data_IF_182706121641
#
_entry.id   IF_182706121641
#
_cell.length_a   1.000
_cell.length_b   1.000
_cell.length_c   1.000
_cell.angle_alpha   90.00
_cell.angle_beta   90.00
_cell.angle_gamma   90.00
#
_symmetry.space_group_name_H-M   'P 1'
#
loop_
_entity.id
_entity.type
_entity.pdbx_description
1 polymer ?
#
# COMPACT_ATOMS: atom_id res chain seq x y z
N UNK A 1 14.47 -47.48 -34.33
CA UNK A 1 14.14 -47.23 -33.43
C UNK A 1 14.79 -44.91 -33.33
N UNK A 2 15.57 -44.82 -34.14
CA UNK A 2 15.99 -43.88 -34.03
C UNK A 2 14.54 -42.60 -34.47
N UNK A 3 14.07 -42.46 -35.71
CA UNK A 3 12.85 -41.72 -36.15
C UNK A 3 11.98 -41.92 -34.96
N UNK A 4 11.12 -42.68 -34.20
CA UNK A 4 9.75 -42.62 -33.13
C UNK A 4 10.86 -41.46 -32.42
N UNK A 5 12.08 -41.61 -31.42
CA UNK A 5 12.38 -41.25 -30.44
C UNK A 5 12.47 -39.65 -30.79
N UNK A 6 13.36 -39.04 -31.96
CA UNK A 6 13.31 -38.06 -32.93
C UNK A 6 11.70 -37.36 -32.77
N UNK A 7 10.99 -37.88 -32.96
CA UNK A 7 9.58 -37.43 -32.87
C UNK A 7 9.28 -36.69 -31.74
N UNK A 8 8.84 -37.97 -30.83
CA UNK A 8 8.80 -37.37 -29.68
C UNK A 8 9.53 -36.56 -28.55
N UNK A 9 11.17 -36.41 -29.15
CA UNK A 9 11.61 -35.20 -28.68
C UNK A 9 11.11 -33.78 -29.68
N UNK A 10 11.06 -33.95 -31.19
CA UNK A 10 10.26 -32.79 -31.41
C UNK A 10 8.97 -32.43 -30.62
N UNK A 11 8.07 -33.51 -30.56
CA UNK A 11 7.15 -33.29 -30.27
C UNK A 11 7.23 -32.64 -28.29
N UNK A 12 7.65 -32.76 -27.74
CA UNK A 12 7.86 -32.27 -26.64
C UNK A 12 8.75 -31.00 -26.75
N UNK A 13 9.54 -30.53 -27.42
CA UNK A 13 9.96 -29.84 -28.02
C UNK A 13 9.21 -28.61 -28.04
N UNK A 14 8.28 -28.79 -28.97
CA UNK A 14 7.23 -27.65 -29.78
C UNK A 14 5.97 -27.86 -28.44
N UNK A 15 5.39 -28.57 -27.74
CA UNK A 15 4.86 -28.20 -26.55
C UNK A 15 5.29 -27.93 -25.40
N UNK A 16 6.67 -27.89 -24.62
CA UNK A 16 7.33 -26.94 -23.96
C UNK A 16 7.38 -25.40 -24.83
N UNK A 17 7.81 -24.96 -25.87
CA UNK A 17 7.62 -23.67 -26.38
C UNK A 17 6.15 -23.17 -26.14
N UNK A 18 5.16 -23.95 -27.03
CA UNK A 18 4.57 -23.08 -26.88
C UNK A 18 3.53 -23.34 -25.22
N UNK A 19 3.63 -24.10 -24.53
CA UNK A 19 3.46 -23.82 -23.06
C UNK A 19 4.17 -22.66 -22.58
N UNK A 20 5.40 -22.56 -22.43
CA UNK A 20 6.16 -21.15 -22.55
C UNK A 20 5.46 -19.66 -23.30
N UNK A 21 5.37 -19.71 -24.48
CA UNK A 21 4.58 -18.89 -25.06
C UNK A 21 3.23 -18.46 -24.55
N UNK A 22 2.34 -19.88 -24.40
CA UNK A 22 1.47 -19.30 -23.50
C UNK A 22 1.33 -18.90 -22.37
N UNK A 23 2.10 -19.14 -21.32
CA UNK A 23 2.49 -18.80 -20.03
C UNK A 23 3.35 -17.16 -19.88
N UNK A 24 3.78 -17.18 -21.19
CA UNK A 24 4.48 -15.52 -21.49
C UNK A 24 3.28 -14.68 -22.02
N UNK A 25 2.21 -15.19 -22.91
CA UNK A 25 1.44 -14.56 -22.98
C UNK A 25 0.02 -14.22 -21.88
N UNK A 26 -0.31 -14.91 -21.12
CA UNK A 26 -0.92 -15.20 -19.47
C UNK A 26 -0.18 -14.03 -18.62
N UNK A 27 0.81 -13.87 -18.78
CA UNK A 27 1.78 -13.34 -17.55
C UNK A 27 2.19 -11.83 -18.33
N UNK A 28 2.21 -11.81 -19.40
CA UNK A 28 2.04 -10.37 -20.33
C UNK A 28 1.29 -8.79 -19.40
N UNK A 29 1.59 -8.26 -19.32
CA UNK A 29 0.97 -7.04 -19.03
C UNK A 29 0.19 -6.33 -20.33
N UNK A 30 -0.83 -5.97 -20.31
CA UNK A 30 -1.19 -5.27 -21.88
C UNK A 30 -1.29 -3.92 -21.67
N UNK A 31 -1.49 -3.80 -20.56
CA UNK A 31 -1.34 -2.20 -20.23
C UNK A 31 0.07 -1.20 -19.34
N UNK A 32 0.46 -0.18 -19.48
CA UNK A 32 1.49 0.00 -18.98
C UNK A 32 0.90 0.97 -17.47
N UNK A 33 -0.28 0.55 -17.38
CA UNK A 33 -1.18 1.99 -15.99
C UNK A 33 -2.39 0.45 -15.91
N UNK A 34 -2.76 0.73 -14.71
CA UNK A 34 -3.49 -0.22 -13.93
C UNK A 34 -4.66 -0.14 -14.97
N UNK A 35 -5.71 -1.02 -14.15
CA UNK A 35 -6.82 -1.54 -15.50
C UNK A 35 -7.73 -2.70 -14.62
N UNK A 36 -9.12 -2.27 -14.32
CA UNK A 36 -10.12 -3.26 -14.05
C UNK A 36 -10.08 -4.48 -14.80
N UNK A 37 -9.71 -5.62 -14.86
CA UNK A 37 -10.13 -7.24 -15.23
C UNK A 37 -11.13 -7.31 -16.24
N UNK A 38 -12.42 -6.61 -16.00
CA UNK A 38 -13.48 -6.68 -16.50
C UNK A 38 -14.72 -5.31 -15.73
N UNK A 39 -15.99 -4.93 -16.64
CA UNK A 39 -16.85 -3.99 -15.79
C UNK A 39 -17.29 -4.83 -14.70
N UNK A 40 -17.07 -6.13 -14.33
CA UNK A 40 -17.99 -6.35 -13.39
C UNK A 40 -17.31 -6.85 -12.43
N UNK A 41 -15.80 -7.16 -12.32
CA UNK A 41 -14.99 -6.78 -11.22
C UNK A 41 -14.75 -5.41 -10.85
N UNK A 42 -14.73 -4.68 -11.19
CA UNK A 42 -15.05 -3.05 -10.86
C UNK A 42 -16.25 -2.58 -10.60
N UNK A 43 -17.60 -3.31 -10.88
CA UNK A 43 -18.80 -3.07 -9.94
C UNK A 43 -18.69 -4.04 -8.71
N UNK A 44 -18.37 -4.96 -9.10
CA UNK A 44 -17.77 -5.86 -7.33
C UNK A 44 -17.42 -5.33 -6.28
N UNK A 45 -15.94 -4.29 -7.20
CA UNK A 45 -15.03 -3.67 -6.16
C UNK A 45 -15.87 -2.41 -5.24
N UNK A 46 -16.46 -1.78 -6.51
CA UNK A 46 -16.94 -0.60 -6.22
C UNK A 46 -18.21 -0.36 -4.88
N UNK A 47 -19.14 -1.62 -5.29
CA UNK A 47 -19.84 -2.20 -4.10
C UNK A 47 -19.50 -2.17 -2.61
N UNK A 48 -18.41 -3.20 -2.69
CA UNK A 48 -17.63 -3.27 -1.44
C UNK A 48 -16.82 -2.26 -1.03
N UNK A 49 -16.53 -1.16 -1.48
CA UNK A 49 -15.72 -0.28 -1.25
C UNK A 49 -16.84 0.32 -0.50
N UNK A 50 -18.06 1.08 -1.25
CA UNK A 50 -18.71 1.86 -0.60
C UNK A 50 -19.37 1.17 0.43
N UNK A 51 -19.44 0.16 0.45
CA UNK A 51 -19.85 -0.66 2.09
C UNK A 51 -18.58 -0.54 3.27
N UNK A 52 -17.84 -0.70 2.72
CA UNK A 52 -16.45 -0.12 3.69
C UNK A 52 -16.14 1.15 3.87
N UNK A 53 -16.38 2.16 3.33
CA UNK A 53 -16.38 3.34 3.55
C UNK A 53 -17.51 3.99 4.56
N UNK A 54 -18.11 3.28 4.29
CA UNK A 54 -20.03 3.72 5.03
C UNK A 54 -19.35 3.68 6.65
N UNK A 55 -18.00 3.13 7.10
CA UNK A 55 -17.76 2.91 8.37
C UNK A 55 -16.40 3.97 8.67
N UNK A 56 -16.71 4.91 7.63
CA UNK A 56 -15.81 6.16 7.94
C UNK A 56 -16.58 7.01 8.34
N UNK A 57 -15.99 8.52 9.08
CA UNK A 57 -17.05 9.32 9.32
C UNK A 57 -17.53 10.40 7.79
N UNK A 58 -18.23 10.60 7.81
CA UNK A 58 -18.73 11.38 6.39
C UNK A 58 -17.50 12.69 6.06
N UNK A 59 -17.11 12.45 5.33
CA UNK A 59 -15.54 13.47 4.66
C UNK A 59 -16.43 14.93 4.55
N UNK A 60 -15.82 15.75 4.83
CA UNK A 60 -15.93 17.44 5.05
C UNK A 60 -15.97 17.91 3.34
N UNK A 61 -14.77 17.10 2.14
CA UNK A 61 -15.23 16.96 1.35
C UNK A 61 -14.45 15.93 1.10
N UNK A 62 -14.96 15.84 -0.94
CA UNK A 62 -14.18 14.75 -1.51
C UNK A 62 -14.06 15.42 -2.89
N UNK A 63 -12.65 14.94 -3.45
CA UNK A 63 -12.24 15.78 -4.96
C UNK A 63 -11.25 14.79 -5.28
N UNK A 64 -11.37 15.18 -6.30
CA UNK A 64 -10.58 14.54 -7.84
C UNK A 64 -9.32 15.28 -8.74
N UNK A 65 -8.11 15.17 -7.82
CA UNK A 65 -7.64 16.18 -8.09
C UNK A 65 -6.87 15.56 -9.44
N UNK A 66 -6.08 15.92 -9.98
CA UNK A 66 -5.17 16.30 -11.29
C UNK A 66 -3.69 15.94 -11.11
N UNK A 67 -3.18 14.79 -11.48
CA UNK A 67 -1.46 15.08 -11.34
C UNK A 67 -1.22 14.94 -12.74
N UNK A 68 0.31 14.72 -13.28
CA UNK A 68 0.73 13.99 -14.27
C UNK A 68 0.75 12.94 -14.78
N UNK A 69 0.19 12.14 -13.50
CA UNK A 69 0.22 10.31 -13.72
C UNK A 69 -1.40 9.72 -13.84
N UNK A 70 -2.50 11.04 -13.70
CA UNK A 70 -3.62 10.93 -13.29
C UNK A 70 -4.49 11.56 -12.18
N UNK A 71 -5.83 11.19 -12.08
CA UNK A 71 -6.21 12.02 -11.15
C UNK A 71 -6.58 10.91 -9.73
N UNK A 72 -6.17 11.90 -8.68
CA UNK A 72 -6.62 11.27 -7.81
C UNK A 72 -7.51 11.43 -6.70
N UNK A 73 -8.32 10.13 -6.40
CA UNK A 73 -9.41 10.61 -5.55
C UNK A 73 -8.93 10.91 -3.92
N UNK A 74 -9.16 11.96 -3.54
CA UNK A 74 -8.60 12.49 -1.59
C UNK A 74 -10.14 12.70 -0.68
N UNK A 75 -10.20 12.62 0.36
CA UNK A 75 -11.21 12.80 0.93
C UNK A 75 -10.70 13.27 2.15
N UNK A 76 -11.19 14.58 2.70
CA UNK A 76 -10.94 15.21 3.51
C UNK A 76 -12.12 15.39 5.07
N UNK A 77 -11.38 15.22 5.91
CA UNK A 77 -12.11 14.61 7.37
C UNK A 77 -11.86 15.87 8.41
N UNK A 78 -12.27 15.72 9.50
CA UNK A 78 -12.09 16.69 10.75
C UNK A 78 -11.84 18.36 10.30
N UNK A 79 -11.47 19.13 11.29
CA UNK A 79 -11.40 20.45 10.84
C UNK A 79 -10.10 21.21 11.29
N UNK A 80 -9.70 22.00 10.09
CA UNK A 80 -8.38 22.58 10.20
C UNK A 80 -7.96 23.42 11.18
N UNK A 81 -6.90 23.71 11.85
CA UNK A 81 -6.20 24.15 12.68
C UNK A 81 -5.69 25.09 12.02
N UNK A 82 -5.61 26.41 12.51
CA UNK A 82 -4.77 27.28 12.13
C UNK A 82 -3.26 27.22 12.70
N UNK A 83 -2.14 26.78 11.53
CA UNK A 83 -1.07 27.04 12.04
C UNK A 83 -0.62 25.49 12.15
N UNK A 84 -1.46 24.68 12.12
CA UNK A 84 -1.07 23.15 12.24
C UNK A 84 -1.04 22.34 11.09
N UNK A 85 0.23 21.83 10.22
CA UNK A 85 0.21 21.00 9.53
C UNK A 85 -1.34 19.60 9.06
N UNK A 86 -1.47 19.95 8.11
CA UNK A 86 -2.88 18.70 8.17
C UNK A 86 -2.24 17.01 8.14
N UNK A 87 -2.94 15.66 8.46
CA UNK A 87 -2.59 14.47 8.04
C UNK A 87 -2.83 14.32 7.13
N UNK A 88 -1.74 13.50 5.83
CA UNK A 88 -1.87 12.85 4.94
C UNK A 88 -1.77 11.50 5.04
N UNK A 89 -2.77 10.36 5.13
CA UNK A 89 -3.38 9.08 5.40
C UNK A 89 -2.98 8.48 3.81
N UNK A 90 -1.78 7.77 3.27
CA UNK A 90 -1.50 6.95 2.57
C UNK A 90 -1.47 5.43 2.31
N UNK A 91 -2.59 4.82 2.03
CA UNK A 91 -2.55 3.39 2.13
C UNK A 91 -1.65 2.18 1.84
N UNK A 92 -2.06 0.84 2.17
CA UNK A 92 -1.66 -0.23 1.57
C UNK A 92 -2.40 -0.69 0.52
N UNK A 93 -1.72 -2.01 -0.16
CA UNK A 93 -2.25 -2.52 -1.69
C UNK A 93 -3.91 -2.81 -1.48
N UNK A 94 -4.56 -2.18 -2.42
CA UNK A 94 -5.32 -2.71 -2.55
C UNK A 94 -7.05 -2.62 -1.46
N UNK A 95 -6.09 -1.61 -0.53
CA UNK A 95 -6.96 -1.09 0.66
C UNK A 95 -7.73 0.18 0.61
N UNK A 96 -7.52 1.08 -0.16
CA UNK A 96 -8.09 2.44 -0.18
C UNK A 96 -8.23 3.11 0.89
N UNK A 97 -8.85 4.22 0.98
CA UNK A 97 -8.75 5.36 1.50
C UNK A 97 -9.88 4.51 2.95
N UNK A 98 -10.72 3.20 2.65
CA UNK A 98 -11.63 2.68 3.68
C UNK A 98 -10.75 2.02 4.52
N UNK A 99 -9.85 1.54 4.48
CA UNK A 99 -9.21 0.85 5.47
C UNK A 99 -8.43 1.81 6.80
N UNK A 100 -8.88 3.26 6.62
CA UNK A 100 -8.33 4.05 7.54
C UNK A 100 -9.62 4.79 8.75
N UNK A 101 -10.79 4.06 8.56
CA UNK A 101 -11.88 4.22 9.21
C UNK A 101 -11.45 4.34 10.80
N UNK A 102 -11.34 3.12 11.70
CA UNK A 102 -10.67 3.62 12.85
C UNK A 102 -9.65 4.45 13.29
N UNK A 103 -8.94 4.46 12.37
CA UNK A 103 -7.83 6.14 12.40
C UNK A 103 -8.46 7.16 12.45
N UNK A 104 -9.66 7.27 11.10
CA UNK A 104 -9.89 8.48 10.99
C UNK A 104 -11.45 9.22 12.02
N UNK A 105 -11.98 7.90 12.39
CA UNK A 105 -12.95 8.27 13.60
C UNK A 105 -12.25 8.55 15.13
N UNK A 106 -11.03 8.17 14.87
CA UNK A 106 -10.57 9.03 16.15
C UNK A 106 -9.65 10.28 16.22
N UNK A 107 -9.43 10.58 15.03
CA UNK A 107 -8.85 11.91 14.34
C UNK A 107 -9.81 13.11 14.18
N UNK A 108 -11.45 13.17 15.02
CA UNK A 108 -11.58 13.83 14.16
C UNK A 108 -11.99 15.75 14.62
N UNK A 109 -11.34 15.49 15.66
CA UNK A 109 -10.44 17.34 15.73
C UNK A 109 -9.62 17.95 15.10
N UNK A 110 -8.37 17.05 14.24
CA UNK A 110 -7.85 17.35 13.43
C UNK A 110 -7.87 17.37 11.51
N UNK A 111 -7.29 18.11 10.58
CA UNK A 111 -7.39 18.35 9.56
C UNK A 111 -6.55 16.57 8.86
N UNK A 112 -7.36 15.89 8.40
CA UNK A 112 -6.87 14.51 7.80
C UNK A 112 -7.27 14.83 6.69
N UNK A 113 -6.47 14.29 5.61
CA UNK A 113 -6.65 14.25 4.08
C UNK A 113 -6.16 12.51 4.04
N UNK A 114 -7.31 11.78 3.36
CA UNK A 114 -7.18 10.57 3.04
C UNK A 114 -7.28 10.17 1.06
N UNK A 115 -6.27 9.32 0.65
CA UNK A 115 -5.99 9.74 -0.76
C UNK A 115 -6.12 8.08 -0.94
N UNK A 116 -6.82 7.64 -2.38
CA UNK A 116 -6.75 6.27 -3.03
C UNK A 116 -5.59 6.14 -3.47
N UNK A 117 -4.55 5.14 -3.37
CA UNK A 117 -3.38 5.26 -4.30
C UNK A 117 -3.70 5.38 -6.06
N UNK A 118 -3.09 6.23 -6.65
CA UNK A 118 -2.29 5.94 -8.10
C UNK A 118 -1.53 4.68 -8.34
N UNK A 119 -2.69 3.54 -9.42
CA UNK A 119 -2.17 2.58 -9.87
C UNK A 119 -2.58 1.66 -8.97
N UNK A 120 -3.35 1.89 -8.01
CA UNK A 120 -3.84 0.24 -7.60
C UNK A 120 -5.40 0.51 -7.54
N UNK A 121 -6.16 -0.49 -6.66
CA UNK A 121 -7.28 -0.06 -6.65
C UNK A 121 -7.90 0.25 -5.66
N UNK A 122 -8.94 1.27 -6.48
CA UNK A 122 -9.50 2.40 -5.54
C UNK A 122 -10.41 3.58 -6.54
N UNK A 123 -10.22 4.53 -6.39
CA UNK A 123 -11.36 5.41 -6.85
C UNK A 123 -10.44 6.55 -8.19
N UNK A 124 -9.03 6.03 -7.63
CA UNK A 124 -8.31 7.21 -8.10
C UNK A 124 -8.05 6.41 -9.94
N UNK A 125 -7.65 7.05 -10.93
CA UNK A 125 -7.68 6.64 -11.88
C UNK A 125 -6.00 7.36 -12.73
N UNK A 126 -5.22 6.24 -13.16
CA UNK A 126 -4.18 6.08 -13.69
C UNK A 126 -4.27 6.33 -15.18
N UNK A 127 -3.32 7.31 -15.53
CA UNK A 127 -3.57 7.41 -17.08
C UNK A 127 -2.26 7.91 -17.98
N UNK A 128 -1.08 7.95 -16.93
CA UNK A 128 0.29 7.64 -17.47
C UNK A 128 1.14 6.38 -16.61
N UNK A 129 2.12 6.00 -16.95
CA UNK A 129 3.14 4.87 -16.76
C UNK A 129 3.39 5.35 -15.06
N UNK A 130 3.47 4.58 -13.76
CA UNK A 130 4.05 4.70 -12.65
C UNK A 130 6.04 3.88 -13.33
N UNK A 131 6.80 4.57 -13.70
CA UNK A 131 8.19 3.61 -14.24
C UNK A 131 9.13 3.49 -12.85
N UNK A 132 8.78 3.89 -12.11
CA UNK A 132 9.87 4.27 -10.69
C UNK A 132 9.97 4.73 -9.42
N UNK A 133 10.76 4.95 -8.59
CA UNK A 133 10.42 5.68 -7.68
C UNK A 133 10.13 6.96 -7.47
N UNK A 134 10.57 7.69 -8.63
CA UNK A 134 10.55 9.21 -8.51
C UNK A 134 9.21 9.46 -9.08
N UNK A 135 8.56 8.47 -9.91
CA UNK A 135 6.85 8.84 -10.42
C UNK A 135 6.52 8.44 -9.23
N UNK A 136 6.25 7.69 -8.44
CA UNK A 136 5.61 7.38 -6.62
C UNK A 136 5.50 8.17 -6.31
N UNK A 137 6.84 9.36 -5.93
CA UNK A 137 7.12 10.42 -5.28
C UNK A 137 5.73 11.46 -5.54
N UNK A 138 6.19 11.38 -7.15
CA UNK A 138 5.77 12.98 -7.76
C UNK A 138 4.70 12.99 -7.90
N UNK A 139 3.47 11.68 -7.71
CA UNK A 139 2.77 11.66 -8.06
C UNK A 139 1.72 12.29 -6.69
N UNK A 140 2.54 11.38 -5.69
CA UNK A 140 1.93 12.57 -4.43
C UNK A 140 2.05 13.62 -3.86
N UNK A 141 3.37 13.94 -4.54
CA UNK A 141 4.02 15.52 -4.28
C UNK A 141 2.71 16.33 -4.84
N UNK A 142 2.30 15.82 -6.31
CA UNK A 142 1.38 16.79 -7.24
C UNK A 142 0.03 16.71 -6.58
N UNK A 143 -0.13 15.89 -5.80
CA UNK A 143 -1.14 15.45 -5.26
C UNK A 143 -1.83 16.78 -3.64
N UNK A 144 -0.57 16.75 -3.19
CA UNK A 144 -0.24 17.54 -2.34
C UNK A 144 -0.56 18.95 -2.46
N UNK A 145 0.12 19.24 -3.67
CA UNK A 145 0.21 20.92 -4.21
C UNK A 145 -1.15 20.94 -4.67
N UNK A 146 -2.16 20.58 -5.24
CA UNK A 146 -3.43 20.24 -6.15
C UNK A 146 -4.14 20.61 -4.81
N UNK A 147 -3.90 19.64 -3.64
CA UNK A 147 -4.79 20.35 -2.27
C UNK A 147 -4.59 21.25 -1.49
N UNK A 148 -3.87 22.23 -2.21
CA UNK A 148 -3.34 23.16 -1.17
C UNK A 148 -2.46 22.81 -0.09
N UNK A 149 -1.61 21.48 0.26
CA UNK A 149 -1.05 21.09 1.51
C UNK A 149 0.90 21.24 1.30
N UNK A 150 1.16 22.43 1.29
CA UNK A 150 2.27 22.62 1.12
C UNK A 150 3.10 21.77 2.16
N UNK A 151 3.24 21.32 3.27
CA UNK A 151 3.16 20.19 4.23
C UNK A 151 2.45 19.34 5.25
N UNK A 152 2.87 18.01 5.23
CA UNK A 152 2.08 17.28 6.04
C UNK A 152 2.51 16.56 7.29
N UNK A 153 1.77 16.16 8.21
CA UNK A 153 1.95 14.61 8.58
C UNK A 153 2.07 13.67 7.80
N UNK A 154 2.91 12.89 7.62
CA UNK A 154 2.85 11.66 6.37
C UNK A 154 2.46 10.15 7.20
N UNK A 155 1.61 9.70 7.27
CA UNK A 155 1.56 8.35 7.77
C UNK A 155 1.40 7.21 6.64
N UNK A 156 2.07 6.36 6.30
CA UNK A 156 1.44 4.99 5.66
C UNK A 156 1.24 3.69 6.28
N UNK A 157 1.10 2.95 5.71
CA UNK A 157 0.79 1.55 5.81
C UNK A 157 1.72 0.91 4.58
N UNK A 158 2.72 -0.39 4.81
CA UNK A 158 2.54 -1.18 3.91
C UNK A 158 2.97 -0.87 2.37
N UNK A 159 2.32 -0.80 1.61
CA UNK A 159 3.33 -0.60 0.32
C UNK A 159 2.98 1.42 0.58
N UNK A 160 1.84 1.99 1.07
CA UNK A 160 1.25 2.81 1.28
C UNK A 160 3.30 3.83 2.25
N UNK A 161 3.51 2.97 3.45
CA UNK A 161 4.62 3.32 4.25
C UNK A 161 5.94 3.80 3.30
N UNK A 162 5.57 2.58 2.13
CA UNK A 162 7.00 2.85 1.36
C UNK A 162 6.84 4.24 1.02
N UNK A 163 5.45 4.65 -0.47
CA UNK A 163 5.76 5.21 -1.12
C UNK A 163 5.69 6.93 0.13
N UNK A 164 5.16 6.70 1.70
CA UNK A 164 5.53 8.35 2.16
C UNK A 164 6.92 8.05 2.39
N UNK A 165 7.50 7.56 3.02
CA UNK A 165 8.93 6.96 2.85
C UNK A 165 9.64 7.88 1.80
N UNK A 166 9.52 7.42 0.51
CA UNK A 166 9.90 7.78 -0.42
C UNK A 166 9.59 9.56 -1.09
N UNK A 167 8.64 9.73 -0.70
CA UNK A 167 8.43 10.81 -1.03
C UNK A 167 9.11 11.56 -0.04
N UNK A 168 9.63 11.48 1.47
CA UNK A 168 10.07 12.22 2.28
C UNK A 168 11.81 12.22 1.78
N UNK A 169 12.30 10.99 1.63
CA UNK A 169 13.18 10.74 0.81
C UNK A 169 13.54 12.02 0.09
N UNK A 170 13.08 12.26 -0.56
CA UNK A 170 12.95 13.16 -1.79
C UNK A 170 12.85 14.29 -1.68
N UNK A 171 11.51 14.42 -1.10
CA UNK A 171 11.09 15.83 -0.62
C UNK A 171 10.92 15.95 0.92
N UNK A 172 12.17 15.95 1.42
CA UNK A 172 11.62 16.44 3.18
C UNK A 172 10.97 17.71 3.66
N UNK A 173 11.19 18.87 3.06
CA UNK A 173 10.62 19.82 3.34
C UNK A 173 9.16 19.74 2.98
N UNK A 174 8.88 18.98 2.66
CA UNK A 174 6.93 18.43 2.48
C UNK A 174 7.10 17.86 3.36
N UNK A 175 7.28 17.04 4.58
CA UNK A 175 7.21 16.26 5.54
C UNK A 175 6.98 16.93 7.02
N UNK A 176 6.37 17.17 7.41
CA UNK A 176 6.49 17.68 9.02
C UNK A 176 6.90 16.52 9.84
N UNK A 177 6.53 15.51 9.87
CA UNK A 177 6.45 14.15 10.03
C UNK A 177 6.49 12.77 9.63
N UNK A 178 7.24 11.89 9.84
CA UNK A 178 7.13 10.33 8.74
C UNK A 178 6.49 9.30 9.80
N UNK A 179 5.29 9.24 9.63
CA UNK A 179 4.72 7.65 10.55
C UNK A 179 4.64 6.15 9.50
N UNK A 180 5.60 5.38 9.85
CA UNK A 180 5.15 3.96 8.80
C UNK A 180 4.76 3.28 9.95
N UNK A 181 4.07 2.44 9.62
CA UNK A 181 3.31 1.34 9.71
C UNK A 181 3.39 0.62 9.04
N UNK A 182 3.75 -0.95 9.16
CA UNK A 182 4.28 -2.05 8.65
C UNK A 182 5.19 -1.85 7.31
N UNK A 183 5.84 -0.89 7.34
CA UNK A 183 6.76 -0.37 6.30
C UNK A 183 7.28 -1.76 5.57
N UNK A 184 6.89 -2.12 4.32
CA UNK A 184 7.57 -2.74 3.40
C UNK A 184 8.97 -2.10 2.92
N UNK A 185 9.95 -2.92 2.46
CA UNK A 185 11.25 -2.44 1.97
C UNK A 185 11.51 -0.75 1.81
N UNK A 186 11.46 -0.92 2.96
CA UNK A 186 11.92 0.18 3.68
C UNK A 186 13.29 0.07 4.47
N UNK A 187 13.37 -0.72 5.58
CA UNK A 187 14.28 -1.04 6.32
C UNK A 187 14.61 -2.30 6.35
N UNK A 188 13.85 -3.87 5.83
CA UNK A 188 14.36 -4.90 5.53
C UNK A 188 13.31 -5.12 4.27
N UNK A 189 13.88 -6.29 3.76
CA UNK A 189 13.64 -7.40 2.57
C UNK A 189 12.26 -7.68 3.03
N UNK A 190 11.46 -8.36 2.35
CA UNK A 190 10.16 -9.26 1.96
C UNK A 190 10.86 -10.64 2.85
N UNK A 191 9.35 -11.27 3.56
CA UNK A 191 9.71 -12.27 4.04
C UNK A 191 9.45 -13.31 2.64
N UNK A 192 10.36 -14.42 2.44
CA UNK A 192 9.95 -15.32 1.58
C UNK A 192 8.49 -15.70 1.41
N UNK A 193 7.59 -15.81 3.05
CA UNK A 193 6.66 -16.19 3.14
C UNK A 193 5.44 -15.13 1.98
N UNK A 194 5.89 -14.11 1.95
CA UNK A 194 5.37 -13.01 1.55
C UNK A 194 4.93 -13.26 0.07
N UNK A 195 6.24 -13.70 -0.58
CA UNK A 195 6.15 -14.65 -2.27
C UNK A 195 5.46 -15.50 -1.99
N UNK A 196 4.99 -16.11 -1.31
CA UNK A 196 4.35 -17.57 -1.52
C UNK A 196 2.48 -16.84 -1.36
N UNK A 197 2.68 -16.27 -0.34
CA UNK A 197 1.34 -15.31 -0.13
C UNK A 197 0.36 -14.72 -1.30
N UNK A 198 1.43 -14.48 -1.70
CA UNK A 198 0.68 -13.38 -3.10
C UNK A 198 1.00 -14.40 -4.70
N UNK A 199 1.79 -15.61 -4.72
CA UNK A 199 1.96 -16.13 -5.97
C UNK A 199 0.29 -16.73 -6.13
N UNK A 200 -0.76 -17.21 -5.70
CA UNK A 200 -1.56 -16.99 -6.27
C UNK A 200 -2.64 -16.15 -7.23
N UNK A 201 -2.55 -14.91 -6.19
CA UNK A 201 -2.88 -13.32 -7.34
C UNK A 201 -2.38 -13.35 -8.63
N UNK A 202 -0.81 -13.90 -8.79
CA UNK A 202 -0.29 -13.60 -9.82
C UNK A 202 -0.98 -14.79 -11.11
N UNK A 203 -1.20 -15.84 -10.58
CA UNK A 203 -1.64 -17.09 -11.53
C UNK A 203 -3.44 -17.16 -11.56
N UNK A 204 -3.45 -16.48 -12.49
CA UNK A 204 -5.36 -16.54 -12.49
C UNK A 204 -5.59 -17.69 -12.90
N UNK A 205 -4.89 -18.65 -13.16
CA UNK A 205 -6.09 -20.06 -13.39
C UNK A 205 -5.72 -21.41 -11.96
N UNK A 206 -5.19 -20.40 -10.49
CA UNK A 206 -5.04 -21.30 -9.69
C UNK A 206 -6.00 -21.03 -8.88
N UNK A 207 -7.22 -21.87 -8.04
CA UNK A 207 -8.34 -21.54 -7.38
C UNK A 207 -8.45 -20.24 -6.41
N UNK A 208 -9.56 -19.77 -6.21
CA UNK A 208 -9.20 -18.44 -6.08
C UNK A 208 -9.48 -18.62 -4.08
N UNK A 209 -10.19 -19.86 -3.52
CA UNK A 209 -9.54 -19.80 -2.13
C UNK A 209 -7.62 -19.93 -1.79
N UNK A 210 -7.13 -20.06 -2.70
CA UNK A 210 -5.91 -20.18 -2.61
C UNK A 210 -5.43 -18.76 -2.79
N UNK A 211 -5.99 -17.90 -3.07
CA UNK A 211 -5.69 -16.45 -3.36
C UNK A 211 -6.17 -15.76 -2.07
N UNK A 212 -7.55 -16.08 -1.35
CA UNK A 212 -7.69 -15.63 0.04
C UNK A 212 -7.25 -16.18 1.10
N UNK A 213 -6.97 -17.31 0.75
CA UNK A 213 -5.72 -17.70 2.00
C UNK A 213 -4.09 -17.23 1.93
N UNK A 214 -3.81 -16.64 0.40
CA UNK A 214 -2.52 -16.54 0.61
C UNK A 214 -2.71 -14.77 1.77
N UNK A 215 -3.90 -14.09 1.16
CA UNK A 215 -4.45 -12.40 1.24
C UNK A 215 -4.64 -12.57 3.02
N UNK A 216 -5.53 -13.62 3.76
CA UNK A 216 -5.68 -14.21 4.89
C UNK A 216 -4.33 -14.04 5.78
N UNK A 217 -3.28 -14.71 5.18
CA UNK A 217 -1.65 -15.13 6.11
C UNK A 217 -0.93 -13.85 5.95
N UNK A 218 -1.20 -12.97 4.96
CA UNK A 218 -0.53 -11.52 5.14
C UNK A 218 -1.15 -10.60 5.59
N UNK A 219 -2.70 -10.65 6.14
CA UNK A 219 -3.51 -10.20 7.63
C UNK A 219 -3.03 -10.08 8.16
N UNK A 220 -2.79 -11.57 8.70
CA UNK A 220 -2.50 -12.23 9.96
C UNK A 220 -3.74 -12.16 10.77
N UNK A 221 -5.13 -13.00 10.08
CA UNK A 221 -5.72 -13.02 10.22
C UNK A 221 -6.43 -14.48 9.89
N UNK A 222 -7.51 -14.91 10.27
CA UNK A 222 -7.82 -16.38 9.35
C UNK A 222 -9.10 -15.82 8.19
N UNK A 223 -9.08 -16.63 7.36
CA UNK A 223 -9.58 -16.40 6.20
C UNK A 223 -11.09 -16.26 6.67
N UNK A 224 -11.60 -16.70 7.53
CA UNK A 224 -13.19 -16.25 8.00
C UNK A 224 -13.20 -14.88 7.97
N UNK A 225 -12.66 -14.62 8.61
CA UNK A 225 -12.57 -13.15 9.78
C UNK A 225 -11.61 -11.65 8.58
N UNK A 226 -11.06 -12.08 7.03
CA UNK A 226 -10.92 -11.75 6.08
C UNK A 226 -12.06 -11.47 5.44
N UNK A 227 -12.58 -12.61 4.83
CA UNK A 227 -14.07 -12.49 4.13
C UNK A 227 -15.48 -11.71 4.71
N UNK A 228 -15.38 -12.10 6.03
CA UNK A 228 -16.52 -11.29 6.98
C UNK A 228 -16.22 -10.01 7.43
N UNK A 229 -15.72 -9.20 7.53
CA UNK A 229 -14.78 -8.29 7.48
C UNK A 229 -15.05 -6.91 5.85
N UNK A 230 -16.27 -5.70 6.07
CA UNK A 230 -16.19 -5.02 4.79
C UNK A 230 -14.80 -4.46 3.86
N UNK A 231 -14.15 -4.35 4.75
CA UNK A 231 -12.44 -3.99 4.36
C UNK A 231 -11.85 -5.11 3.77
N UNK A 232 -11.68 -6.95 4.56
CA UNK A 232 -11.44 -7.43 3.74
C UNK A 232 -11.90 -7.91 2.91
N UNK A 233 -13.31 -7.85 2.34
CA UNK A 233 -14.11 -8.41 1.23
C UNK A 233 -13.54 -7.25 0.17
N UNK A 234 -13.49 -6.15 0.51
CA UNK A 234 -13.39 -5.08 -0.27
C UNK A 234 -11.59 -5.23 -1.11
N UNK A 235 -10.41 -5.25 -0.25
CA UNK A 235 -9.20 -5.80 -0.61
C UNK A 235 -8.96 -7.04 -1.57
N UNK A 236 -10.32 -8.20 -1.08
CA UNK A 236 -10.01 -9.63 -1.87
C UNK A 236 -10.52 -9.13 -3.27
N UNK A 237 -11.68 -8.26 -3.29
CA UNK A 237 -12.36 -8.09 -4.69
C UNK A 237 -11.34 -7.17 -4.87
N UNK A 238 -10.92 -6.29 -4.72
CA UNK A 238 -9.62 -5.44 -5.28
C UNK A 238 -7.90 -6.43 -5.89
N UNK A 239 -7.92 -6.88 -5.17
CA UNK A 239 -6.63 -8.18 -5.69
C UNK A 239 -6.79 -9.10 -6.20
N UNK A 240 -8.41 -9.34 -6.85
CA UNK A 240 -9.10 -10.02 -8.11
C UNK A 240 -9.16 -9.51 -9.09
N UNK A 241 -9.67 -8.25 -8.96
CA UNK A 241 -10.40 -7.70 -10.45
C UNK A 241 -9.10 -6.60 -10.96
N UNK A 242 -8.59 -6.13 -10.26
CA UNK A 242 -7.87 -4.96 -10.59
C UNK A 242 -6.07 -5.50 -10.86
N UNK A 243 -5.45 -5.00 -11.94
CA UNK A 243 -4.29 -4.85 -12.54
C UNK A 243 -3.37 -4.08 -11.99
N UNK A 244 -2.96 -3.94 -10.48
CA UNK A 244 -2.24 -2.87 -10.61
C UNK A 244 -1.16 -2.50 -11.27
N UNK A 245 -0.56 -1.40 -11.64
CA UNK A 245 1.04 -0.82 -12.34
C UNK A 245 1.63 -0.13 -11.98
N UNK A 246 2.13 -0.67 -10.62
CA UNK A 246 2.68 0.16 -9.79
C UNK A 246 4.69 -0.02 -10.07
N UNK A 247 5.46 0.68 -9.79
CA UNK A 247 6.81 0.30 -9.70
C UNK A 247 7.20 -0.65 -8.56
N UNK A 248 7.80 -1.68 -8.79
CA UNK A 248 8.17 -2.51 -7.89
C UNK A 248 9.17 -1.44 -6.63
N UNK A 249 8.83 -1.60 -5.25
CA UNK A 249 9.88 -0.88 -4.25
C UNK A 249 11.01 -0.95 -4.60
N UNK A 250 11.87 0.18 -3.68
CA UNK A 250 13.24 -0.16 -4.18
C UNK A 250 13.73 0.65 -2.72
N UNK A 251 14.37 -0.80 -1.93
CA UNK A 251 14.51 -0.38 -0.30
C UNK A 251 15.87 0.99 -0.52
N UNK A 252 15.64 1.78 0.05
CA UNK A 252 16.38 2.69 0.18
C UNK A 252 17.75 2.88 0.92
N UNK A 253 19.21 3.17 0.50
CA UNK A 253 20.53 2.87 0.53
C UNK A 253 20.30 4.16 1.78
N UNK A 254 21.65 3.48 3.29
CA UNK A 254 21.66 4.49 3.85
C UNK A 254 21.88 6.11 4.27
N UNK A 255 22.14 6.12 2.63
CA UNK A 255 22.37 7.92 2.42
C UNK A 255 21.55 8.24 2.29
N UNK A 256 20.38 7.63 1.25
CA UNK A 256 18.66 8.11 1.25
C UNK A 256 18.13 8.24 2.63
N UNK A 257 18.02 6.86 3.56
CA UNK A 257 17.54 7.19 4.48
C UNK A 257 18.13 8.77 5.63
N UNK A 258 19.58 9.06 5.27
CA UNK A 258 19.84 9.95 6.06
C UNK A 258 19.52 11.39 5.82
N UNK A 259 18.44 11.45 4.50
CA UNK A 259 17.50 12.27 3.83
C UNK A 259 16.40 12.62 4.72
N UNK A 260 16.19 11.82 5.60
CA UNK A 260 14.64 11.91 7.26
C UNK A 260 15.12 12.72 7.75
N UNK A 261 15.35 13.42 7.77
CA UNK A 261 15.82 15.09 9.01
C UNK A 261 14.66 15.01 10.00
N UNK A 262 13.04 14.69 9.37
CA UNK A 262 11.93 15.02 9.93
C UNK A 262 11.31 14.60 11.22
N UNK A 263 10.87 14.30 12.33
CA UNK A 263 10.44 13.14 13.00
C UNK A 263 9.77 12.11 12.51
N UNK A 264 10.40 10.73 12.69
CA UNK A 264 10.17 9.73 12.50
C UNK A 264 9.61 8.71 13.28
N UNK A 265 7.96 8.17 13.23
CA UNK A 265 8.16 6.83 13.71
C UNK A 265 7.65 5.66 13.18
N UNK A 266 8.01 4.67 13.67
CA UNK A 266 8.23 3.11 12.65
C UNK A 266 7.18 2.25 13.51
N UNK A 267 6.29 2.06 13.31
CA UNK A 267 5.29 0.82 14.19
C UNK A 267 5.83 -0.44 13.14
N UNK A 268 5.73 -1.55 13.96
CA UNK A 268 6.24 -3.23 13.39
C UNK A 268 5.58 -3.81 14.04
N UNK A 269 4.75 -5.02 13.44
CA UNK A 269 4.40 -5.88 14.01
C UNK A 269 5.23 -7.75 14.77
N UNK A 270 5.52 -8.11 15.55
CA UNK A 270 6.09 -9.35 15.89
C UNK A 270 5.83 -10.30 14.94
N UNK A 271 4.81 -10.41 14.99
CA UNK A 271 4.35 -11.54 14.57
C UNK A 271 3.94 -11.40 12.12
N UNK A 272 4.80 -10.30 11.99
CA UNK A 272 4.46 -9.70 10.80
C UNK A 272 4.84 -10.89 9.33
N UNK A 273 3.74 -11.46 8.77
CA UNK A 273 4.77 -12.23 7.76
C UNK A 273 5.20 -11.98 6.61
N UNK A 274 5.38 -10.57 6.41
CA UNK A 274 5.54 -9.49 5.47
C UNK A 274 6.71 -9.12 5.26
N UNK A 275 7.78 -8.88 6.48
CA UNK A 275 9.09 -8.22 6.96
C UNK A 275 9.44 -8.64 7.95
N UNK A 276 10.62 -8.71 8.07
CA UNK A 276 11.78 -9.02 8.89
C UNK A 276 11.50 -7.95 9.69
N UNK A 277 10.55 -8.17 10.87
CA UNK A 277 10.70 -7.62 12.14
C UNK A 277 12.02 -6.94 12.62
N UNK A 278 12.64 -7.60 13.16
CA UNK A 278 13.86 -7.64 13.70
C UNK A 278 14.88 -6.87 13.12
N UNK A 279 15.15 -7.39 11.67
CA UNK A 279 16.03 -6.52 10.71
C UNK A 279 15.39 -5.09 10.56
N UNK A 280 14.59 -5.01 10.39
CA UNK A 280 13.04 -3.23 10.19
C UNK A 280 13.56 -2.95 11.36
N UNK A 281 13.23 -3.02 12.53
CA UNK A 281 13.44 -2.63 13.80
C UNK A 281 15.26 -1.84 13.98
N UNK A 282 16.03 -3.08 14.04
CA UNK A 282 17.67 -2.85 14.30
C UNK A 282 17.97 -1.51 13.14
N UNK A 283 17.54 -1.63 11.94
CA UNK A 283 17.90 -0.76 10.72
C UNK A 283 17.33 0.89 11.06
N UNK A 284 15.67 0.68 11.57
CA UNK A 284 14.92 2.00 11.36
C UNK A 284 15.76 2.57 12.74
N UNK A 285 16.19 1.97 14.19
CA UNK A 285 16.94 2.23 14.84
C UNK A 285 18.05 3.27 14.83
N UNK A 286 18.92 2.64 13.48
CA UNK A 286 20.02 4.22 12.94
C UNK A 286 19.67 5.14 12.81
N UNK A 287 18.24 5.32 12.78
CA UNK A 287 17.68 7.07 12.31
C UNK A 287 17.89 7.59 13.68
N UNK A 288 18.87 8.85 13.53
CA UNK A 288 18.73 9.86 14.71
C UNK A 288 17.39 10.32 15.44
N UNK A 289 16.25 10.22 14.66
CA UNK A 289 15.17 11.01 15.20
C UNK A 289 14.30 10.10 14.94
N UNK A 290 14.72 8.55 14.67
CA UNK A 290 13.24 8.00 14.86
C UNK A 290 13.14 7.63 16.32
N UNK A 291 11.61 7.37 16.37
CA UNK A 291 11.04 6.17 17.55
C UNK A 291 10.73 4.93 16.91
N UNK A 292 11.14 4.03 17.51
CA UNK A 292 10.64 2.52 16.48
C UNK A 292 10.23 1.72 17.81
N UNK A 293 8.34 1.09 17.82
CA UNK A 293 8.35 0.28 18.28
C UNK A 293 7.54 -0.98 17.72
N UNK A 294 7.33 -2.24 18.49
CA UNK A 294 7.53 -3.36 17.96
C UNK A 294 6.18 -3.76 19.27
N UNK A 295 5.19 -4.08 18.21
CA UNK A 295 3.82 -4.64 19.19
C UNK A 295 3.94 -6.29 19.19
N UNK A 296 4.48 -6.78 20.06
CA UNK A 296 4.82 -8.87 20.11
C UNK A 296 3.83 -9.32 19.53
N UNK A 297 2.21 -9.10 19.56
CA UNK A 297 1.46 -10.51 19.18
C UNK A 297 0.85 -9.27 18.14
N UNK A 298 1.07 -8.03 17.29
CA UNK A 298 0.80 -7.55 16.19
C UNK A 298 0.91 -7.99 14.98
N UNK A 299 0.18 -8.00 13.75
CA UNK A 299 0.62 -8.74 12.69
C UNK A 299 0.68 -7.14 11.91
N UNK A 300 0.89 -7.47 10.32
CA UNK A 300 0.91 -6.34 9.56
C UNK A 300 -0.54 -5.51 9.31
N UNK A 301 -1.59 -5.95 10.37
CA UNK A 301 -3.16 -5.51 10.24
C UNK A 301 -2.81 -4.19 11.06
N UNK A 302 -1.78 -4.12 11.99
CA UNK A 302 -1.46 -3.31 12.75
C UNK A 302 -2.47 -1.93 13.31
N UNK A 303 -2.69 -0.88 12.01
CA UNK A 303 -3.78 -0.03 11.97
C UNK A 303 -5.52 -0.58 12.68
N UNK A 304 -5.50 -1.97 12.13
CA UNK A 304 -6.51 -2.40 12.82
C UNK A 304 -7.28 -3.14 13.82
N UNK A 305 -5.99 -3.90 14.15
CA UNK A 305 -5.24 -4.21 15.70
C UNK A 305 -4.97 -3.13 16.82
N UNK A 306 -4.39 -1.90 16.87
CA UNK A 306 -3.67 -1.29 17.74
C UNK A 306 -4.06 0.19 17.39
N UNK A 307 -5.35 0.53 16.82
CA UNK A 307 -5.68 1.60 16.71
C UNK A 307 -5.03 3.29 17.57
N UNK A 308 -5.52 2.82 18.87
CA UNK A 308 -5.21 3.96 19.94
C UNK A 308 -4.16 4.05 20.39
N UNK A 309 -3.39 3.24 19.99
CA UNK A 309 -1.44 2.94 20.38
C UNK A 309 -0.98 3.69 19.50
N UNK A 310 -1.53 3.37 18.22
CA UNK A 310 -0.63 4.35 17.11
C UNK A 310 -1.10 5.58 17.22
N UNK A 311 -2.24 5.68 17.17
CA UNK A 311 -2.68 7.66 17.29
C UNK A 311 -1.93 8.18 18.54
N UNK A 312 -1.91 7.34 19.51
CA UNK A 312 -0.76 8.13 20.92
C UNK A 312 0.83 8.35 20.43
N UNK A 313 1.06 6.97 19.59
CA UNK A 313 2.38 7.35 19.16
C UNK A 313 2.60 8.68 17.59
N UNK A 314 1.80 8.32 16.85
CA UNK A 314 1.73 9.47 16.09
C UNK A 314 1.44 11.07 16.81
N UNK A 315 0.91 11.00 17.77
CA UNK A 315 0.39 12.48 18.37
C UNK A 315 1.90 12.63 18.97
N UNK A 316 3.03 11.57 19.64
CA UNK A 316 4.02 12.16 20.09
C UNK A 316 4.94 11.91 19.41
N UNK A 317 5.01 11.64 17.65
CA UNK A 317 5.90 11.91 16.78
C UNK A 317 5.53 13.51 16.30
N UNK A 318 4.59 13.90 16.50
CA UNK A 318 4.13 15.26 15.99
C UNK A 318 4.55 16.17 17.35
N UNK A 319 4.40 16.04 18.26
CA UNK A 319 5.08 17.32 19.76
C UNK A 319 6.29 17.56 19.57
N UNK A 320 7.30 15.98 18.49
CA UNK A 320 8.59 16.47 18.62
C UNK A 320 8.91 17.72 17.35
N UNK A 321 8.38 18.23 16.79
CA UNK A 321 8.05 18.91 15.37
C UNK A 321 8.76 20.18 16.13
N UNK A 322 10.21 20.90 15.34
CA UNK A 322 10.50 21.89 15.86
C UNK A 322 9.45 23.17 15.00
N UNK A 323 8.86 24.10 16.34
CA UNK A 323 8.16 25.41 16.40
C UNK A 323 8.86 25.80 14.94
#
# INVERSE_FOLDING_TARGET
>A
MGRRIRRAVMVGAVAAVVLGAVGAYLVRDPSPVGYWRSADARATYLERYDRALRDLPAPSETRDVRTGYGIVRAYRFGTPRPGEAPILLVPGRSSGVPMWADVVARLRDREVYAVDALGDAGMSVQDRPLAGADDQAAWLAETMTALGIGRAHLVGHSFGAWSAANLAVRHPDRVATLTLWEPILVFAGLRWQMYVATLPSALPFLPESWRRKGLASIGGADEADTTGSPIGAMIDAGAAGYRAALPTPVQPDDAALARLTMPVFVGLGGRSTVTDTAAAEQRARTLPNATVRVWPDGTHSLPMEYPDELLAELSAVQARQPS
#
